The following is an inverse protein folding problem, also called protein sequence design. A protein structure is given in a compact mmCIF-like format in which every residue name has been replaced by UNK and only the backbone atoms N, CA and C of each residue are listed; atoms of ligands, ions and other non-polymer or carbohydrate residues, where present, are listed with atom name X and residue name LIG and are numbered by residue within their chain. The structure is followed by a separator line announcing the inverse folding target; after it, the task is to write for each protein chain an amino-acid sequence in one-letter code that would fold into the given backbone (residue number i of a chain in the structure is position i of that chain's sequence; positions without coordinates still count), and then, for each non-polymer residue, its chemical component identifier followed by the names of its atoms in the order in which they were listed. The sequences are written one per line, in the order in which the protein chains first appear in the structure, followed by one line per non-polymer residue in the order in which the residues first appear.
data_IF_561572460858
#
_entry.id   IF_561572460858
#
_cell.length_a   1.000
_cell.length_b   1.000
_cell.length_c   1.000
_cell.angle_alpha   90.00
_cell.angle_beta   90.00
_cell.angle_gamma   90.00
#
_symmetry.space_group_name_H-M   'P 1'
#
loop_
_entity.id
_entity.type
_entity.pdbx_description
1 polymer ?
#
# COMPACT_ATOMS: atom_id res chain seq x y z
N UNK A 1 -5.74 -9.96 0.57
CA UNK A 1 -4.45 -9.84 0.22
C UNK A 1 -3.34 -9.84 1.31
N UNK A 2 -2.16 -10.51 0.65
CA UNK A 2 -0.85 -10.44 1.23
C UNK A 2 -0.10 -9.45 1.18
N UNK A 3 0.35 -8.69 2.25
CA UNK A 3 1.48 -7.69 1.99
C UNK A 3 2.82 -8.39 2.38
N UNK A 4 4.07 -8.84 1.87
CA UNK A 4 5.10 -9.42 2.47
C UNK A 4 5.95 -8.19 2.46
N UNK A 5 6.39 -7.53 3.65
CA UNK A 5 7.28 -6.87 4.12
C UNK A 5 9.17 -7.21 3.65
N UNK A 6 9.25 -8.43 3.79
CA UNK A 6 10.92 -9.14 3.86
C UNK A 6 10.94 -9.50 2.03
N UNK A 7 10.04 -9.55 1.09
CA UNK A 7 10.01 -9.33 -0.14
C UNK A 7 9.54 -7.87 -0.83
N UNK A 8 8.68 -7.33 0.05
CA UNK A 8 8.65 -6.22 -0.81
C UNK A 8 7.58 -6.41 -2.12
N UNK A 9 6.74 -7.32 -1.54
CA UNK A 9 5.57 -7.64 -2.51
C UNK A 9 4.29 -7.64 -2.27
N UNK A 10 3.46 -7.54 -3.06
CA UNK A 10 1.67 -7.79 -2.84
C UNK A 10 0.62 -8.83 -3.38
N UNK A 11 0.27 -9.80 -2.88
CA UNK A 11 -0.73 -10.56 -3.51
C UNK A 11 -1.82 -10.41 -3.53
N UNK A 12 -2.79 -11.21 -4.05
CA UNK A 12 -4.02 -11.36 -4.17
C UNK A 12 -4.39 -12.78 -3.86
N UNK A 13 -5.14 -13.14 -3.12
CA UNK A 13 -5.76 -14.65 -3.09
C UNK A 13 -7.12 -14.54 -3.08
N UNK A 14 -7.53 -16.10 -3.51
CA UNK A 14 -9.00 -16.23 -3.28
C UNK A 14 -8.27 -18.01 -3.01
N UNK A 15 -8.74 -17.91 -1.79
CA UNK A 15 -8.24 -19.02 -0.92
C UNK A 15 -7.19 -19.17 -1.01
N UNK A 16 -6.30 -20.54 -1.90
CA UNK A 16 -5.18 -20.51 -1.49
C UNK A 16 -4.05 -20.08 -2.68
N UNK A 17 -5.19 -20.29 -4.13
CA UNK A 17 -4.84 -19.06 -5.12
C UNK A 17 -4.08 -18.13 -5.18
N UNK A 18 -2.84 -17.42 -5.88
CA UNK A 18 -2.62 -16.41 -6.11
C UNK A 18 -3.45 -15.85 -7.77
N UNK A 19 -4.37 -15.14 -7.34
CA UNK A 19 -5.15 -14.73 -8.41
C UNK A 19 -4.51 -13.18 -8.83
N UNK A 20 -3.26 -12.32 -8.33
CA UNK A 20 -2.53 -11.43 -8.99
C UNK A 20 -0.86 -11.08 -8.19
N UNK A 21 -0.48 -10.84 -8.73
CA UNK A 21 0.44 -10.93 -8.58
C UNK A 21 1.86 -12.08 -7.85
N UNK A 22 2.90 -12.20 -7.16
CA UNK A 22 3.40 -11.04 -6.31
C UNK A 22 3.59 -9.71 -7.22
N UNK A 23 3.43 -8.70 -6.63
CA UNK A 23 3.47 -7.74 -7.22
C UNK A 23 4.84 -7.00 -6.62
N UNK A 24 5.37 -6.68 -6.80
CA UNK A 24 6.73 -5.31 -6.56
C UNK A 24 6.34 -3.93 -5.86
N UNK A 25 6.45 -3.96 -4.49
CA UNK A 25 6.09 -2.59 -4.13
C UNK A 25 7.03 -1.77 -2.90
N UNK A 26 6.93 -0.78 -2.58
CA UNK A 26 7.95 0.39 -1.68
C UNK A 26 6.94 0.47 -0.64
N UNK A 27 7.07 -0.09 0.81
CA UNK A 27 6.36 0.21 1.72
C UNK A 27 7.19 1.63 2.72
N UNK A 28 6.85 1.68 3.83
CA UNK A 28 7.24 2.76 4.75
C UNK A 28 8.51 2.63 5.11
N UNK A 29 8.83 3.74 5.36
CA UNK A 29 10.56 4.48 5.40
C UNK A 29 10.82 3.61 6.68
N UNK A 30 11.89 3.11 7.32
CA UNK A 30 12.46 2.68 8.67
C UNK A 30 11.89 3.52 9.57
N UNK A 31 11.93 4.99 9.70
CA UNK A 31 11.34 5.44 10.83
C UNK A 31 9.88 6.33 10.40
N UNK A 32 9.28 5.14 9.52
CA UNK A 32 7.78 5.69 9.19
C UNK A 32 7.14 3.87 8.66
N UNK A 33 7.51 3.04 9.19
CA UNK A 33 7.02 1.66 9.06
C UNK A 33 5.81 1.39 8.86
N UNK A 34 5.64 0.21 7.75
CA UNK A 34 4.19 0.15 7.13
C UNK A 34 3.75 -1.13 8.46
N UNK A 35 2.82 -1.25 8.88
CA UNK A 35 1.75 -1.68 10.63
C UNK A 35 1.74 -3.28 9.91
N UNK A 36 2.09 -3.62 10.49
CA UNK A 36 2.28 -5.68 10.48
C UNK A 36 0.77 -6.17 11.11
N UNK A 37 0.14 -7.04 10.45
CA UNK A 37 -1.18 -7.74 11.30
C UNK A 37 -2.00 -8.33 10.69
N UNK A 38 -3.12 -8.49 11.12
CA UNK A 38 -4.53 -8.82 10.19
C UNK A 38 -5.22 -7.70 10.33
N UNK A 39 -5.84 -7.32 9.01
CA UNK A 39 -6.58 -6.00 9.02
C UNK A 39 -7.85 -6.12 7.84
N UNK A 40 -8.59 -5.30 7.67
CA UNK A 40 -9.44 -5.76 6.71
C UNK A 40 -9.44 -4.36 5.79
N UNK A 41 -10.15 -3.99 4.43
CA UNK A 41 -10.71 -2.92 3.70
C UNK A 41 -11.97 -1.96 4.53
N UNK A 42 -11.55 -1.20 4.58
CA UNK A 42 -12.94 -0.51 4.63
C UNK A 42 -13.60 0.98 4.02
N UNK A 43 -12.29 1.51 3.20
CA UNK A 43 -12.50 2.51 2.50
C UNK A 43 -11.69 2.60 1.34
N UNK A 44 -12.29 3.08 0.28
CA UNK A 44 -11.49 2.96 -1.06
C UNK A 44 -12.12 4.09 -2.07
N UNK A 45 -11.00 5.12 -2.56
CA UNK A 45 -10.95 6.19 -3.31
C UNK A 45 -10.00 5.78 -4.48
N UNK A 46 -11.00 6.49 -5.97
CA UNK A 46 -10.00 5.91 -7.10
C UNK A 46 -9.08 7.81 -7.15
N UNK A 47 -9.39 8.18 -6.28
CA UNK A 47 -8.09 9.32 -6.41
C UNK A 47 -8.50 10.69 -5.25
N UNK A 48 -7.23 10.55 -4.41
CA UNK A 48 -7.22 11.21 -3.36
C UNK A 48 -5.97 12.28 -3.01
N UNK A 49 -5.85 13.45 -2.09
CA UNK A 49 -4.93 13.95 -1.48
C UNK A 49 -4.52 13.39 -0.10
N UNK A 50 -3.46 13.14 0.18
CA UNK A 50 -3.27 12.61 0.87
C UNK A 50 -2.00 13.37 1.41
N UNK A 51 -1.78 13.65 3.39
CA UNK A 51 -1.40 15.07 3.72
C UNK A 51 -1.07 13.99 5.01
N UNK A 52 -0.11 14.68 5.57
CA UNK A 52 0.44 14.68 6.88
C UNK A 52 1.74 14.93 7.36
N UNK A 53 2.34 14.45 8.19
CA UNK A 53 3.58 14.59 9.02
C UNK A 53 4.52 14.05 8.88
N UNK A 54 5.94 14.41 8.29
CA UNK A 54 6.97 13.76 8.27
C UNK A 54 7.53 13.46 9.70
N UNK A 55 8.71 12.39 9.34
CA UNK A 55 9.18 12.13 10.94
C UNK A 55 10.21 13.27 11.56
N UNK A 56 9.92 14.19 10.82
CA UNK A 56 11.21 15.49 11.30
C UNK A 56 10.37 16.90 11.76
N UNK A 57 8.74 16.09 11.76
CA UNK A 57 7.60 17.54 12.34
C UNK A 57 7.04 18.30 10.57
N UNK A 58 7.71 17.93 9.73
CA UNK A 58 7.20 18.91 8.54
C UNK A 58 6.00 18.12 8.17
N UNK A 59 5.62 18.81 7.09
CA UNK A 59 4.17 18.74 6.62
C UNK A 59 4.68 18.18 5.24
N UNK A 60 3.99 17.13 4.71
CA UNK A 60 3.74 16.53 3.37
C UNK A 60 2.63 16.67 2.66
N UNK A 61 1.93 16.94 1.37
CA UNK A 61 0.49 16.76 0.98
C UNK A 61 0.99 16.29 -0.47
N UNK A 62 0.35 15.15 -1.10
CA UNK A 62 0.32 14.71 -2.03
C UNK A 62 -0.89 14.50 -3.16
N UNK A 63 -0.95 15.58 -4.07
CA UNK A 63 -2.12 15.39 -4.65
C UNK A 63 -2.56 14.74 -6.01
N UNK A 64 -3.48 14.54 -6.12
CA UNK A 64 -4.29 12.93 -6.71
C UNK A 64 -3.31 11.52 -6.91
N UNK A 65 -3.80 10.99 -5.65
CA UNK A 65 -2.69 9.77 -4.83
C UNK A 65 -4.43 9.06 -5.93
N UNK A 66 -3.65 8.01 -7.18
CA UNK A 66 -4.58 6.88 -7.54
C UNK A 66 -4.77 5.48 -7.30
N UNK A 67 -6.19 5.00 -7.15
CA UNK A 67 -6.34 3.63 -6.51
C UNK A 67 -5.87 3.14 -5.21
N UNK A 68 -6.90 4.07 -4.07
CA UNK A 68 -6.64 4.16 -2.69
C UNK A 68 -7.32 3.05 -1.95
N UNK A 69 -6.87 1.95 -1.64
CA UNK A 69 -7.70 1.16 -0.95
C UNK A 69 -7.12 1.24 0.84
N UNK A 70 -7.82 1.51 1.64
CA UNK A 70 -7.50 1.84 3.36
C UNK A 70 -7.90 0.52 3.91
N UNK A 71 -6.55 -0.11 4.78
CA UNK A 71 -7.10 -1.44 5.40
C UNK A 71 -6.70 -0.97 7.08
N UNK A 72 -6.33 0.04 7.28
CA UNK A 72 -5.80 0.13 8.74
C UNK A 72 -5.89 1.90 8.84
N UNK A 73 -6.32 2.40 9.24
CA UNK A 73 -6.00 3.69 10.34
C UNK A 73 -6.13 4.56 8.76
N UNK A 74 -4.57 5.54 9.18
CA UNK A 74 -4.29 6.12 7.54
C UNK A 74 -3.41 5.35 6.84
N UNK A 75 -3.08 3.79 7.00
CA UNK A 75 -2.90 2.80 5.75
C UNK A 75 -3.44 2.35 5.11
N UNK A 76 -3.04 2.13 3.81
CA UNK A 76 -3.32 2.19 2.73
C UNK A 76 -2.64 1.51 1.60
N UNK A 77 -3.05 0.97 0.44
CA UNK A 77 -2.50 0.63 -0.33
C UNK A 77 -2.90 1.25 -1.67
N UNK A 78 -1.66 2.17 -2.65
CA UNK A 78 -2.33 2.71 -3.31
C UNK A 78 -1.35 2.86 -4.98
N UNK A 79 -1.64 3.37 -5.74
CA UNK A 79 -0.63 3.76 -7.05
C UNK A 79 0.47 4.98 -6.67
N UNK A 80 1.63 5.01 -7.28
CA UNK A 80 2.63 5.61 -7.00
C UNK A 80 3.75 5.98 -7.87
N UNK A 81 2.51 6.90 -9.21
CA UNK A 81 3.24 7.03 -10.35
C UNK A 81 4.15 7.98 -10.49
N UNK A 82 4.83 8.49 -9.23
CA UNK A 82 6.11 9.50 -8.95
C UNK A 82 6.91 8.31 -8.61
N UNK A 83 7.11 7.01 -8.59
CA UNK A 83 8.31 6.30 -8.69
C UNK A 83 8.42 5.47 -10.01
N UNK A 84 9.83 5.51 -10.38
CA UNK A 84 10.12 4.49 -11.39
C UNK A 84 10.34 3.09 -10.91
N UNK A 85 10.76 2.64 -9.88
CA UNK A 85 11.21 0.97 -9.39
C UNK A 85 10.61 0.96 -7.86
N UNK A 86 10.23 -0.38 -8.15
CA UNK A 86 9.64 -0.93 -6.62
C UNK A 86 10.33 -2.24 -6.87
N UNK A 87 9.75 -3.29 -5.27
CA UNK A 87 10.61 -3.94 -4.67
C UNK A 87 11.78 -3.72 -3.63
N UNK A 88 11.70 -2.82 -3.29
CA UNK A 88 13.04 -2.72 -2.18
C UNK A 88 12.19 -1.57 -1.24
N UNK A 89 13.03 -1.37 0.00
CA UNK A 89 12.66 -0.83 1.31
C UNK A 89 13.83 -0.45 1.43
N UNK A 90 13.81 1.11 2.87
CA UNK A 90 14.90 1.49 3.33
C UNK A 90 14.93 3.49 3.09
N UNK A 91 15.47 4.10 3.02
CA UNK A 91 15.46 5.53 3.00
C UNK A 91 14.54 5.76 1.97
N UNK A 92 14.05 6.48 1.98
CA UNK A 92 13.30 7.01 0.75
C UNK A 92 11.68 6.22 0.47
N UNK A 93 11.31 4.87 1.01
CA UNK A 93 9.97 4.46 1.60
C UNK A 93 9.19 5.55 1.49
N UNK A 94 7.86 5.06 2.11
CA UNK A 94 7.03 5.80 1.89
C UNK A 94 6.99 6.37 3.53
N UNK A 95 5.73 7.40 3.70
CA UNK A 95 5.40 6.93 5.08
C UNK A 95 4.06 5.97 6.12
N UNK A 96 4.13 5.06 5.54
CA UNK A 96 3.62 3.97 6.14
C UNK A 96 2.61 3.30 4.40
N UNK A 97 2.43 4.46 3.79
CA UNK A 97 1.25 3.40 3.20
C UNK A 97 1.99 2.67 2.15
N UNK A 98 1.37 1.60 1.62
CA UNK A 98 1.98 0.47 0.48
C UNK A 98 2.26 1.23 -0.91
N UNK A 99 3.40 1.35 -1.33
CA UNK A 99 3.28 2.16 -2.86
C UNK A 99 3.39 1.48 -3.66
N UNK A 100 2.54 0.89 -4.88
CA UNK A 100 2.55 0.42 -5.88
C UNK A 100 2.44 0.91 -6.98
N UNK A 101 2.92 -0.38 -8.08
CA UNK A 101 3.14 0.36 -9.45
C UNK A 101 0.95 0.60 -9.81
N UNK A 102 0.90 1.57 -10.34
CA UNK A 102 -0.59 1.75 -10.66
C UNK A 102 -1.33 1.12 -11.40
N UNK A 103 -0.97 0.46 -12.21
CA UNK A 103 -1.68 -0.79 -13.09
C UNK A 103 -1.85 -2.08 -11.84
N UNK A 104 -0.92 -2.40 -10.69
CA UNK A 104 -1.52 -3.35 -9.63
C UNK A 104 -2.39 -2.43 -8.88
N UNK A 105 -2.05 -1.02 -8.36
CA UNK A 105 -3.38 -0.58 -7.45
C UNK A 105 -4.58 -0.62 -8.12
N UNK A 106 -4.76 -0.52 -9.23
CA UNK A 106 -5.96 -0.19 -9.84
C UNK A 106 -6.58 -1.60 -9.51
N UNK A 107 -6.03 -2.66 -10.23
CA UNK A 107 -6.44 -4.03 -9.50
C UNK A 107 -6.65 -4.31 -8.42
N UNK A 108 -6.33 -3.97 -7.47
CA UNK A 108 -6.53 -4.21 -6.07
C UNK A 108 -7.78 -3.64 -5.61
N UNK A 109 -7.74 -2.20 -6.50
CA UNK A 109 -9.13 -1.23 -5.88
C UNK A 109 -10.19 -1.81 -6.18
N UNK A 110 -9.79 -2.46 -7.90
CA UNK A 110 -11.29 -3.26 -8.34
C UNK A 110 -11.73 -4.78 -8.45
N UNK A 111 -10.88 -5.24 -7.34
CA UNK A 111 -10.96 -6.55 -6.71
C UNK A 111 -11.77 -6.66 -5.22
N UNK A 112 -11.06 -5.71 -4.95
CA UNK A 112 -11.08 -5.55 -2.98
C UNK A 112 -12.64 -5.00 -2.94
N UNK A 113 -13.28 -5.70 -1.89
CA UNK A 113 -14.08 -4.93 -1.15
C UNK A 113 -14.20 -4.52 0.04
N UNK A 114 -14.99 -3.81 0.80
CA UNK A 114 -14.80 -3.97 2.16
C UNK A 114 -15.13 -4.45 3.00
N UNK A 115 -14.68 -5.29 3.88
CA UNK A 115 -14.08 -6.37 4.42
C UNK A 115 -12.79 -7.57 4.12
N UNK A 116 -12.62 -7.28 2.54
CA UNK A 116 -11.58 -7.94 2.36
C UNK A 116 -10.21 -8.15 3.21
N UNK A 117 -9.72 -9.68 3.74
CA UNK A 117 -8.90 -9.58 4.67
C UNK A 117 -7.44 -9.11 3.78
N UNK A 118 -6.51 -8.85 4.78
CA UNK A 118 -5.17 -7.85 4.63
C UNK A 118 -4.19 -8.41 5.39
N UNK A 119 -3.07 -9.24 5.27
CA UNK A 119 -2.13 -9.76 6.27
C UNK A 119 -0.91 -8.94 5.48
N UNK A 120 -0.89 -8.34 6.36
CA UNK A 120 0.77 -7.54 6.48
C UNK A 120 1.86 -7.85 7.46
N UNK A 121 3.06 -8.21 6.55
CA UNK A 121 3.82 -9.75 7.68
C UNK A 121 5.51 -9.49 7.07
N UNK A 122 6.60 -10.02 7.99
CA UNK A 122 7.74 -9.26 7.32
C UNK A 122 7.87 -11.34 7.06
#
# INVERSE_FOLDING_TARGET
IDIDLSKNTVSAYEGRTIVHGPTPMVPGAPNTPTVTGKFHVYLQYASQTMEGENADGTNYRTEGVPWVTYFYAGYALHGAPWRSSFGWSGYGGSHGCVNMPVDGAHWIYDWADNGTVVISHY
#
